data_IF_181920234943
#
_entry.id   IF_181920234943
#
_cell.length_a   1.000
_cell.length_b   1.000
_cell.length_c   1.000
_cell.angle_alpha   90.00
_cell.angle_beta   90.00
_cell.angle_gamma   90.00
#
_symmetry.space_group_name_H-M   'P 1'
#
loop_
_entity.id
_entity.type
_entity.pdbx_description
1 polymer ?
#
# COMPACT_ATOMS: atom_id res chain seq x y z
N UNK A 1 15.30 -0.18 -9.05
CA UNK A 1 15.89 -0.03 -7.98
C UNK A 1 14.42 0.29 -6.96
N UNK A 2 13.49 1.16 -7.69
CA UNK A 2 12.10 1.38 -6.84
C UNK A 2 11.02 1.24 -7.04
N UNK A 3 10.73 -0.01 -8.43
CA UNK A 3 9.79 -0.86 -8.76
C UNK A 3 9.37 -1.65 -7.86
N UNK A 4 10.02 -2.41 -7.12
CA UNK A 4 9.93 -3.57 -5.99
C UNK A 4 9.02 -2.53 -4.58
N UNK A 5 9.30 -1.29 -4.28
CA UNK A 5 8.49 -0.86 -3.45
C UNK A 5 6.81 -0.59 -3.45
N UNK A 6 6.86 -0.51 -5.15
CA UNK A 6 5.60 0.62 -5.30
C UNK A 6 4.40 -0.92 -6.12
N UNK A 7 4.84 -1.68 -6.80
CA UNK A 7 4.14 -3.31 -7.02
C UNK A 7 3.25 -3.82 -5.85
N UNK A 8 4.04 -3.14 -4.66
CA UNK A 8 3.64 -3.41 -3.47
C UNK A 8 2.14 -3.28 -3.04
N UNK A 9 1.27 -1.96 -3.32
CA UNK A 9 -0.19 -1.89 -3.67
C UNK A 9 -0.66 -2.35 -4.20
N UNK A 10 -0.78 -3.31 -5.06
CA UNK A 10 -1.48 -3.92 -5.98
C UNK A 10 -2.29 -4.81 -5.77
N UNK A 11 -2.01 -5.80 -5.23
CA UNK A 11 -2.20 -7.07 -4.37
C UNK A 11 -3.00 -7.23 -2.84
N UNK A 12 -3.97 -6.59 -2.52
CA UNK A 12 -4.08 -7.22 -1.58
C UNK A 12 -5.20 -7.21 -0.74
N UNK A 13 -6.81 -6.80 -0.67
CA UNK A 13 -7.57 -6.59 0.23
C UNK A 13 -8.01 -7.95 0.49
N UNK A 14 -8.79 -8.96 -0.78
CA UNK A 14 -9.37 -10.09 -0.32
C UNK A 14 -8.85 -11.46 -0.16
N UNK A 15 -7.39 -11.18 -1.01
CA UNK A 15 -6.62 -12.57 -1.11
C UNK A 15 -5.66 -12.47 0.59
N UNK A 16 -6.07 -11.54 1.23
CA UNK A 16 -5.73 -11.76 2.75
C UNK A 16 -6.43 -11.56 3.78
N UNK A 17 -8.02 -11.33 3.33
CA UNK A 17 -9.06 -11.32 4.05
C UNK A 17 -9.12 -13.36 3.82
N UNK A 18 -9.42 -14.03 2.66
CA UNK A 18 -9.31 -15.53 2.83
C UNK A 18 -7.70 -16.00 3.76
N UNK A 19 -6.97 -15.29 3.77
CA UNK A 19 -5.60 -15.92 4.95
C UNK A 19 -5.89 -15.72 6.20
N UNK A 20 -6.77 -14.33 6.61
CA UNK A 20 -7.36 -14.29 8.22
C UNK A 20 -8.56 -14.81 8.15
N UNK A 21 -9.10 -15.63 7.50
CA UNK A 21 -10.63 -16.62 8.28
C UNK A 21 -9.81 -17.85 9.05
N UNK A 22 -8.82 -16.62 9.88
CA UNK A 22 -8.59 -17.99 11.22
C UNK A 22 -9.09 -16.87 12.49
N UNK A 23 -10.27 -18.04 13.39
CA UNK A 23 -11.11 -17.30 14.29
C UNK A 23 -10.42 -16.48 15.13
N UNK A 24 -9.43 -16.02 14.83
CA UNK A 24 -8.81 -15.43 15.94
C UNK A 24 -8.26 -13.43 15.82
N UNK A 25 -9.40 -13.00 16.01
CA UNK A 25 -8.96 -11.05 16.09
C UNK A 25 -9.17 -10.49 14.62
N UNK A 26 -10.63 -9.62 14.85
CA UNK A 26 -10.85 -8.60 14.02
C UNK A 26 -9.53 -7.89 14.00
N UNK A 27 -8.94 -7.50 12.83
CA UNK A 27 -7.83 -6.49 12.64
C UNK A 27 -8.38 -5.18 12.85
N UNK A 28 -8.11 -4.07 14.50
CA UNK A 28 -8.19 -2.83 14.32
C UNK A 28 -7.26 -2.56 13.29
N UNK A 29 -7.60 -1.98 12.21
CA UNK A 29 -6.80 -1.28 11.71
C UNK A 29 -6.46 0.18 12.44
N UNK A 30 -5.30 -0.33 13.39
CA UNK A 30 -5.22 1.32 14.14
C UNK A 30 -3.96 1.90 12.98
N UNK A 31 -3.74 3.19 13.33
CA UNK A 31 -2.87 4.15 13.24
C UNK A 31 -1.40 3.18 12.17
N UNK A 32 -0.71 3.35 10.89
CA UNK A 32 0.30 2.91 10.85
C UNK A 32 0.28 1.36 10.77
N UNK A 33 -0.76 0.81 10.85
CA UNK A 33 -0.52 -0.71 10.46
C UNK A 33 -0.36 -0.61 8.68
N UNK A 34 1.31 -1.00 8.54
CA UNK A 34 1.38 -1.64 7.27
C UNK A 34 0.60 -2.99 6.90
N UNK A 35 -0.52 -2.43 5.39
CA UNK A 35 -0.83 -3.73 4.63
C UNK A 35 0.63 -4.74 4.92
N UNK A 36 0.67 -6.08 5.33
CA UNK A 36 2.08 -6.83 4.69
C UNK A 36 1.82 -7.37 3.78
N UNK A 37 3.00 -7.64 3.34
CA UNK A 37 3.29 -8.34 1.77
C UNK A 37 3.06 -10.16 2.22
N UNK A 38 2.21 -10.46 0.99
CA UNK A 38 2.74 -12.12 1.11
C UNK A 38 4.04 -12.56 1.60
N UNK A 39 5.05 -12.18 0.99
CA UNK A 39 6.45 -12.32 1.48
C UNK A 39 7.10 -12.15 2.90
N UNK A 40 6.44 -11.14 3.36
CA UNK A 40 6.71 -10.64 4.48
C UNK A 40 6.15 -11.92 5.90
N UNK A 41 5.23 -12.48 5.57
CA UNK A 41 4.84 -13.62 6.14
C UNK A 41 5.41 -14.37 6.61
N UNK A 42 6.59 -14.76 5.69
CA UNK A 42 7.56 -15.64 5.96
C UNK A 42 8.71 -15.22 7.55
N UNK A 43 9.03 -13.96 7.65
CA UNK A 43 9.85 -13.19 8.53
C UNK A 43 8.83 -13.21 9.87
N UNK A 44 7.41 -13.40 10.01
CA UNK A 44 6.08 -13.37 11.25
C UNK A 44 5.64 -14.32 11.28
N UNK A 45 5.86 -15.53 10.42
CA UNK A 45 4.91 -16.86 10.75
C UNK A 45 6.04 -18.16 10.29
N UNK A 46 7.02 -17.72 9.86
CA UNK A 46 8.14 -18.64 9.30
C UNK A 46 7.52 -19.81 8.40
N UNK A 47 7.65 -21.36 8.91
CA UNK A 47 7.01 -21.72 7.75
C UNK A 47 5.86 -21.67 7.06
N UNK A 48 5.12 -21.86 8.21
CA UNK A 48 3.69 -21.71 8.17
C UNK A 48 3.72 -20.17 6.91
N UNK A 49 4.37 -19.18 6.81
CA UNK A 49 4.40 -17.82 6.87
C UNK A 49 4.20 -17.92 4.92
N UNK A 50 5.48 -19.27 4.56
CA UNK A 50 5.71 -19.53 3.50
C UNK A 50 4.76 -20.31 2.53
N UNK A 51 3.43 -20.89 3.48
CA UNK A 51 2.74 -22.01 2.90
C UNK A 51 0.72 -20.71 2.89
N UNK A 52 1.09 -20.04 3.58
CA UNK A 52 0.07 -19.06 3.72
C UNK A 52 0.50 -18.21 2.25
N UNK A 53 1.52 -17.54 1.96
CA UNK A 53 1.72 -16.77 1.16
C UNK A 53 2.03 -17.24 -0.36
N UNK A 54 2.43 -18.37 -0.67
CA UNK A 54 2.20 -19.11 -1.42
C UNK A 54 0.66 -19.91 -1.88
N UNK A 55 -0.22 -19.93 -0.81
CA UNK A 55 -1.87 -19.81 -1.05
C UNK A 55 -2.64 -19.05 -1.50
N UNK A 56 -2.03 -17.92 -1.12
CA UNK A 56 -2.89 -16.33 -1.33
C UNK A 56 -2.50 -15.96 -2.95
N UNK A 57 -1.03 -16.03 -2.99
CA UNK A 57 -0.60 -16.29 -4.88
C UNK A 57 -1.61 -17.18 -5.52
N UNK A 58 -1.48 -18.44 -5.37
CA UNK A 58 -2.09 -19.18 -6.01
C UNK A 58 -3.73 -19.11 -6.32
N UNK A 59 -4.18 -18.53 -5.10
CA UNK A 59 -5.52 -17.71 -5.92
C UNK A 59 -5.81 -16.92 -6.00
N UNK A 60 -4.98 -15.88 -6.25
CA UNK A 60 -5.02 -14.41 -7.31
C UNK A 60 -4.87 -14.67 -8.24
N UNK A 61 -3.85 -16.19 -8.51
CA UNK A 61 -4.12 -16.33 -10.15
C UNK A 61 -5.01 -17.25 -10.50
N UNK A 62 -5.62 -18.11 -9.58
CA UNK A 62 -6.40 -18.77 -10.16
C UNK A 62 -7.89 -18.08 -10.61
N UNK A 63 -8.03 -16.90 -9.81
CA UNK A 63 -9.69 -16.48 -9.50
C UNK A 63 -9.02 -15.21 -9.25
N UNK A 64 -8.38 -14.23 -10.40
CA UNK A 64 -8.00 -12.72 -10.33
C UNK A 64 -9.44 -11.96 -9.94
N UNK A 65 -10.36 -11.87 -10.62
CA UNK A 65 -11.52 -11.16 -10.98
C UNK A 65 -12.36 -11.50 -9.45
N UNK A 66 -12.08 -12.44 -8.64
CA UNK A 66 -12.92 -12.56 -7.19
C UNK A 66 -11.64 -11.72 -6.11
N UNK A 67 -10.83 -11.79 -6.57
CA UNK A 67 -9.03 -11.84 -5.51
C UNK A 67 -8.74 -10.83 -5.45
N UNK A 68 -8.53 -10.29 -6.44
CA UNK A 68 -7.79 -9.00 -6.89
C UNK A 68 -8.35 -7.69 -7.15
N UNK A 69 -7.53 -7.17 -6.66
CA UNK A 69 -7.79 -5.19 -6.37
C UNK A 69 -7.15 -4.66 -6.86
N UNK A 70 -6.98 -3.69 -8.07
CA UNK A 70 -6.32 -2.64 -8.28
C UNK A 70 -6.02 -1.26 -7.46
N UNK A 71 -5.40 -0.83 -6.73
CA UNK A 71 -5.24 0.22 -5.57
C UNK A 71 -4.80 1.31 -6.25
N UNK A 72 -5.88 2.31 -6.44
CA UNK A 72 -5.24 3.52 -6.83
C UNK A 72 -4.35 4.03 -6.04
N UNK A 73 -3.27 4.90 -6.57
CA UNK A 73 -2.05 5.68 -5.91
C UNK A 73 -1.97 7.02 -6.06
N UNK A 74 -2.26 8.06 -5.12
CA UNK A 74 -2.50 9.48 -5.62
C UNK A 74 -1.87 10.24 -4.73
N UNK A 75 -1.71 11.54 -5.02
CA UNK A 75 -1.05 12.26 -4.05
C UNK A 75 -1.40 13.62 -4.30
N UNK A 76 -1.63 15.00 -3.36
CA UNK A 76 -1.57 14.61 -1.83
C UNK A 76 -2.87 13.36 -1.45
N UNK A 77 -2.32 13.11 -0.55
CA UNK A 77 -3.62 12.44 0.33
C UNK A 77 -4.25 13.85 1.26
N UNK A 78 -5.52 13.81 1.06
CA UNK A 78 -6.12 14.73 1.38
C UNK A 78 -7.54 14.02 2.33
N UNK A 79 -8.02 15.46 3.39
CA UNK A 79 -8.92 14.94 4.61
C UNK A 79 -9.46 15.73 4.05
N UNK A 80 -11.05 15.91 4.02
CA UNK A 80 -12.38 16.69 4.19
C UNK A 80 -13.99 15.56 4.78
N UNK A 81 -14.57 16.64 4.87
CA UNK A 81 -15.92 16.33 5.45
C UNK A 81 -16.24 17.38 6.50
N UNK A 82 -17.77 16.57 6.82
CA UNK A 82 -17.96 17.82 8.36
C UNK A 82 -17.72 17.74 9.85
N UNK A 83 -17.79 18.96 10.42
CA UNK A 83 -17.54 18.45 11.59
C UNK A 83 -18.57 18.16 12.42
N UNK A 84 -18.94 18.21 14.01
CA UNK A 84 -19.88 17.79 14.68
C UNK A 84 -21.32 19.37 14.58
N UNK A 85 -20.63 20.62 14.00
CA UNK A 85 -21.54 21.64 13.74
C UNK A 85 -22.00 21.69 11.98
N UNK A 86 -21.66 20.78 11.25
CA UNK A 86 -21.79 20.82 9.77
C UNK A 86 -21.11 21.40 8.74
N UNK A 87 -19.72 22.05 9.75
CA UNK A 87 -18.66 23.30 8.59
C UNK A 87 -18.20 22.34 7.94
N UNK A 88 -18.44 22.32 6.74
CA UNK A 88 -16.87 21.75 5.84
C UNK A 88 -15.77 22.12 6.12
N UNK A 89 -15.01 21.50 5.81
CA UNK A 89 -13.30 21.29 6.18
C UNK A 89 -12.73 20.76 5.16
N UNK A 90 -11.28 20.83 4.70
CA UNK A 90 -10.70 20.52 4.02
C UNK A 90 -9.00 20.45 4.31
N UNK A 91 -8.68 20.13 4.40
CA UNK A 91 -7.00 19.92 4.76
C UNK A 91 -6.25 18.49 4.06
N UNK A 92 -4.71 18.86 4.23
CA UNK A 92 -3.94 17.04 4.13
C UNK A 92 -4.02 16.28 5.21
N UNK A 93 -3.91 15.28 4.96
CA UNK A 93 -3.24 14.19 5.89
C UNK A 93 -2.25 15.03 7.12
N UNK A 94 -1.28 15.56 6.41
CA UNK A 94 -0.34 15.95 7.55
C UNK A 94 -1.14 17.03 8.46
N UNK A 95 -1.19 18.18 8.16
CA UNK A 95 -2.45 19.21 8.83
C UNK A 95 -3.65 18.31 9.75
N UNK A 96 -4.34 17.48 9.30
CA UNK A 96 -4.79 16.93 9.84
C UNK A 96 -4.90 16.14 11.10
N UNK A 97 -3.41 15.22 11.02
CA UNK A 97 -2.75 14.95 12.27
C UNK A 97 -2.13 15.36 13.32
N UNK A 98 -1.45 16.21 13.08
CA UNK A 98 -0.09 17.33 13.37
C UNK A 98 -1.43 18.41 14.30
N UNK A 99 -2.24 18.56 13.57
CA UNK A 99 -2.97 20.33 14.04
C UNK A 99 -4.42 20.46 14.49
N UNK A 100 -4.69 18.99 14.31
CA UNK A 100 -6.08 18.84 14.50
C UNK A 100 -7.47 19.94 14.06
N UNK A 101 -8.07 20.33 14.38
CA UNK A 101 -9.51 21.25 14.20
C UNK A 101 -8.39 22.50 13.40
N UNK A 102 -7.79 23.06 14.09
CA UNK A 102 -7.00 24.61 14.18
C UNK A 102 -5.98 24.47 12.95
N UNK A 103 -5.67 23.13 12.14
CA UNK A 103 -4.95 23.04 11.05
C UNK A 103 -5.76 23.33 9.97
N UNK A 104 -7.21 23.32 9.83
CA UNK A 104 -8.08 22.99 8.80
C UNK A 104 -8.69 23.92 8.11
N UNK A 105 -8.63 24.00 6.94
CA UNK A 105 -9.61 25.25 5.86
C UNK A 105 -10.92 25.04 5.98
N UNK A 106 -11.52 25.96 6.76
CA UNK A 106 -13.24 25.87 6.33
C UNK A 106 -13.58 26.83 5.11
N UNK A 107 -13.09 27.32 4.55
CA UNK A 107 -12.94 28.48 3.08
C UNK A 107 -12.05 27.84 2.56
N UNK A 108 -12.19 28.30 0.79
CA UNK A 108 -11.23 28.21 0.48
C UNK A 108 -9.86 29.20 0.39
N UNK A 109 -10.72 30.11 0.56
CA UNK A 109 -9.33 31.76 1.23
C UNK A 109 -8.83 31.31 1.94
N UNK A 110 -9.24 30.44 3.46
CA UNK A 110 -8.67 29.66 4.28
C UNK A 110 -7.52 28.78 4.29
N UNK A 111 -7.18 28.29 2.80
CA UNK A 111 -6.31 27.65 2.57
C UNK A 111 -4.59 27.79 2.48
N UNK A 112 -4.70 29.25 2.27
CA UNK A 112 -3.04 29.95 2.66
C UNK A 112 -2.75 29.69 4.06
N UNK A 113 -3.69 29.82 4.50
CA UNK A 113 -3.35 30.21 6.63
C UNK A 113 -2.88 28.68 6.88
N UNK A 114 -3.55 27.78 6.10
CA UNK A 114 -3.27 26.07 6.64
C UNK A 114 -2.14 25.79 6.76
N UNK A 115 -1.27 26.70 5.29
CA UNK A 115 0.20 26.03 4.66
C UNK A 115 1.27 27.01 5.40
N UNK A 116 0.75 28.41 6.00
CA UNK A 116 1.58 29.89 6.19
C UNK A 116 2.74 29.10 7.06
N UNK A 117 2.51 27.53 7.84
CA UNK A 117 3.97 27.73 9.25
C UNK A 117 4.76 26.86 8.74
N UNK A 118 4.57 26.13 7.25
CA UNK A 118 5.20 25.31 6.82
C UNK A 118 6.65 25.64 6.29
N UNK A 119 7.94 24.85 6.25
CA UNK A 119 8.67 25.40 5.78
C UNK A 119 8.47 24.52 4.18
N UNK A 120 8.75 25.84 2.77
CA UNK A 120 8.57 25.79 1.50
C UNK A 120 7.34 26.10 1.09
N UNK A 121 7.72 26.21 -0.33
CA UNK A 121 6.71 26.88 -1.54
C UNK A 121 5.43 25.82 -1.17
N UNK A 122 4.53 26.18 -1.20
CA UNK A 122 3.20 25.78 -1.94
C UNK A 122 1.75 26.37 -2.06
N UNK A 123 2.58 27.19 -2.84
CA UNK A 123 1.38 27.73 -3.56
C UNK A 123 0.74 27.38 -4.51
N UNK A 124 1.00 26.23 -5.38
CA UNK A 124 0.76 25.34 -6.34
C UNK A 124 -0.50 24.76 -5.33
N UNK A 125 -0.12 23.68 -4.68
CA UNK A 125 -0.94 23.32 -3.81
C UNK A 125 -1.43 24.09 -3.59
N UNK A 126 -1.53 25.34 -2.55
CA UNK A 126 -3.18 25.79 -2.16
C UNK A 126 -3.45 26.22 -3.14
N UNK A 127 -3.06 26.62 -4.53
CA UNK A 127 -4.42 26.77 -5.58
C UNK A 127 -5.22 25.50 -5.88
N UNK A 128 -4.56 24.04 -5.79
CA UNK A 128 -5.30 22.75 -6.23
C UNK A 128 -6.01 22.93 -4.80
N UNK A 129 -6.27 23.53 -3.55
CA UNK A 129 -6.66 23.09 -2.50
C UNK A 129 -7.77 23.70 -2.58
N UNK A 130 -7.86 25.26 -2.90
CA UNK A 130 -8.58 26.35 -3.48
C UNK A 130 -9.19 26.14 -4.58
N UNK A 131 -9.48 25.07 -5.64
CA UNK A 131 -10.22 24.61 -6.24
C UNK A 131 -10.92 23.00 -6.21
N UNK A 132 -10.31 22.39 -5.52
CA UNK A 132 -10.74 21.36 -4.24
C UNK A 132 -11.98 21.38 -3.33
N UNK A 133 -11.94 22.76 -2.88
CA UNK A 133 -12.68 22.88 -1.22
C UNK A 133 -14.22 22.87 -2.25
N UNK A 134 -14.87 24.17 -2.91
CA UNK A 134 -16.07 24.21 -3.42
C UNK A 134 -16.61 23.08 -4.07
N UNK A 135 -15.82 22.01 -4.93
CA UNK A 135 -16.48 20.77 -5.46
C UNK A 135 -16.58 19.73 -4.53
N UNK A 136 -15.61 19.53 -3.30
CA UNK A 136 -15.75 18.73 -2.27
C UNK A 136 -17.10 19.08 -1.47
N UNK A 137 -16.86 20.40 -1.13
CA UNK A 137 -17.84 21.00 -0.46
C UNK A 137 -19.45 20.84 -0.62
N UNK A 138 -19.56 20.43 -1.97
CA UNK A 138 -20.68 19.95 -2.64
C UNK A 138 -21.12 18.61 -2.64
N UNK A 139 -19.90 17.83 -2.53
CA UNK A 139 -19.81 16.30 -2.79
C UNK A 139 -20.28 15.96 -1.67
N UNK A 140 -19.81 16.28 -0.39
CA UNK A 140 -20.13 15.61 1.13
C UNK A 140 -21.50 16.06 1.49
N UNK A 141 -22.49 15.45 1.98
CA UNK A 141 -23.64 15.77 2.22
C UNK A 141 -23.84 16.63 3.48
N UNK A 142 -25.00 17.27 3.26
CA UNK A 142 -24.96 17.94 4.36
C UNK A 142 -25.20 17.51 5.72
N UNK A 143 -25.94 16.43 6.25
CA UNK A 143 -25.98 15.64 6.97
C UNK A 143 -24.54 14.53 7.74
N UNK A 144 -23.66 14.36 6.53
CA UNK A 144 -22.54 13.74 6.96
C UNK A 144 -21.98 14.54 8.30
N UNK A 145 -21.47 13.85 9.18
CA UNK A 145 -20.61 14.21 10.38
C UNK A 145 -19.52 13.11 10.31
N UNK A 146 -18.33 13.77 10.47
CA UNK A 146 -16.94 13.13 10.03
C UNK A 146 -16.09 13.45 9.20
N UNK A 147 -14.85 12.63 8.94
CA UNK A 147 -13.76 13.40 7.58
C UNK A 147 -13.55 11.71 7.01
N UNK A 148 -13.44 12.37 5.67
CA UNK A 148 -13.40 11.30 4.27
C UNK A 148 -11.47 11.32 4.33
N UNK A 149 -10.50 10.30 4.52
CA UNK A 149 -9.29 10.86 3.64
C UNK A 149 -8.99 10.09 2.21
N UNK A 150 -8.66 10.71 1.46
CA UNK A 150 -8.89 10.28 -0.35
C UNK A 150 -7.00 10.57 -0.64
N UNK A 151 -7.17 9.87 -1.60
CA UNK A 151 -6.09 10.38 -2.74
C UNK A 151 -6.18 11.37 -3.82
N UNK A 152 -5.68 12.37 -3.90
CA UNK A 152 -5.54 13.23 -5.24
C UNK A 152 -5.24 12.54 -6.66
N UNK A 153 -6.26 12.25 -7.35
CA UNK A 153 -5.84 11.80 -8.37
C UNK A 153 -5.22 12.52 -9.56
N UNK A 154 -6.19 13.60 -9.81
CA UNK A 154 -5.88 14.91 -11.01
C UNK A 154 -7.13 15.62 -10.27
N UNK A 155 -6.57 17.13 -10.56
CA UNK A 155 -6.71 18.36 -10.02
C UNK A 155 -7.34 19.17 -11.70
N UNK A 156 -7.41 18.29 -12.39
CA UNK A 156 -7.81 19.32 -14.21
C UNK A 156 -7.96 17.76 -14.78
N UNK A 157 -8.65 17.61 -15.64
CA UNK A 157 -9.38 16.62 -16.54
C UNK A 157 -8.11 16.06 -17.06
N UNK A 158 -7.73 14.63 -17.09
CA UNK A 158 -6.43 14.64 -18.43
C UNK A 158 -6.04 14.77 -19.31
N UNK A 159 -5.28 14.28 -19.69
CA UNK A 159 -5.04 14.54 -21.26
C UNK A 159 -5.75 13.35 -21.89
N UNK A 160 -5.71 12.85 -23.16
CA UNK A 160 -6.20 12.70 -23.97
C UNK A 160 -4.95 12.09 -24.85
N UNK A 161 -4.37 10.79 -24.86
CA UNK A 161 -3.12 10.18 -25.80
C UNK A 161 -3.35 8.74 -26.03
N UNK A 162 -3.23 8.65 -27.43
CA UNK A 162 -3.61 7.39 -27.74
C UNK A 162 -4.86 6.86 -27.64
N UNK A 163 -6.19 7.81 -27.50
CA UNK A 163 -7.51 7.37 -26.74
C UNK A 163 -7.36 6.93 -26.08
N UNK A 164 -6.88 7.61 -24.74
CA UNK A 164 -6.88 7.14 -23.10
C UNK A 164 -6.16 8.40 -22.19
N UNK A 165 -6.71 8.76 -21.40
CA UNK A 165 -6.69 9.28 -20.02
C UNK A 165 -5.32 9.01 -19.68
N UNK A 166 -4.36 9.78 -19.59
CA UNK A 166 -3.10 9.75 -19.23
C UNK A 166 -2.88 10.74 -17.79
N UNK A 167 -2.64 9.80 -16.30
CA UNK A 167 -2.23 11.10 -15.37
C UNK A 167 -1.47 9.97 -14.66
N UNK A 168 -0.34 10.85 -13.83
CA UNK A 168 0.57 10.37 -13.19
C UNK A 168 0.60 11.26 -11.99
N UNK A 169 -0.65 10.73 -10.71
CA UNK A 169 -0.76 11.49 -9.76
C UNK A 169 0.29 11.57 -8.43
N UNK A 170 1.19 10.33 -8.47
CA UNK A 170 2.37 9.94 -7.70
C UNK A 170 3.06 9.27 -8.48
N UNK A 171 3.20 8.47 -8.37
CA UNK A 171 4.37 7.87 -8.97
C UNK A 171 3.90 6.51 -10.16
N UNK A 172 2.84 6.46 -10.27
CA UNK A 172 1.97 5.00 -10.98
C UNK A 172 1.39 5.94 -12.20
N UNK A 173 1.35 6.05 -13.72
CA UNK A 173 1.02 6.70 -14.73
C UNK A 173 -0.24 5.63 -14.85
N UNK A 174 -1.46 6.26 -14.84
CA UNK A 174 -2.37 5.51 -15.43
C UNK A 174 -2.97 6.01 -16.89
N UNK A 175 -2.90 5.14 -17.08
CA UNK A 175 -4.17 4.60 -18.92
C UNK A 175 -5.13 4.31 -18.92
N UNK A 176 -5.97 5.30 -18.75
CA UNK A 176 -7.90 4.90 -18.80
C UNK A 176 -8.23 4.70 -20.13
N UNK A 177 -8.17 4.09 -21.02
CA UNK A 177 -9.65 3.90 -22.36
C UNK A 177 -10.49 4.98 -22.12
N UNK A 178 -10.53 6.08 -23.16
CA UNK A 178 -11.67 6.96 -23.37
C UNK A 178 -13.04 6.40 -23.88
N UNK A 179 -13.21 5.56 -24.68
CA UNK A 179 -14.03 4.86 -25.34
C UNK A 179 -15.14 3.85 -23.51
N UNK A 180 -14.45 3.39 -22.33
CA UNK A 180 -15.17 2.65 -21.27
C UNK A 180 -16.16 3.80 -20.31
N UNK A 181 -16.71 3.43 -19.37
CA UNK A 181 -17.52 4.05 -18.55
C UNK A 181 -16.41 4.75 -17.52
N UNK A 182 -15.36 4.06 -17.53
CA UNK A 182 -14.39 5.22 -16.40
C UNK A 182 -13.74 6.13 -17.29
N UNK A 183 -13.37 6.30 -18.31
CA UNK A 183 -13.14 6.88 -19.47
C UNK A 183 -13.63 7.78 -19.36
N UNK A 184 -15.14 7.67 -19.84
CA UNK A 184 -16.24 8.98 -20.11
C UNK A 184 -16.61 9.85 -18.85
N UNK A 185 -16.30 9.12 -17.41
CA UNK A 185 -16.25 9.73 -16.09
C UNK A 185 -15.26 10.51 -16.27
N UNK A 186 -14.21 10.17 -16.41
CA UNK A 186 -12.68 10.91 -16.17
C UNK A 186 -12.73 12.28 -17.45
N UNK A 187 -13.23 11.88 -18.37
CA UNK A 187 -13.92 12.88 -19.47
C UNK A 187 -14.44 14.41 -18.98
N UNK A 188 -15.30 14.08 -17.88
CA UNK A 188 -16.69 14.49 -17.56
C UNK A 188 -16.06 15.19 -16.43
N UNK A 189 -15.38 14.90 -16.20
CA UNK A 189 -14.62 15.47 -14.26
C UNK A 189 -13.63 16.71 -14.34
N UNK A 190 -13.43 17.66 -13.69
CA UNK A 190 -12.76 18.56 -12.88
C UNK A 190 -11.32 17.88 -12.54
N UNK A 191 -11.92 17.10 -11.27
CA UNK A 191 -11.36 16.59 -10.34
C UNK A 191 -11.66 15.15 -10.04
N UNK A 192 -10.61 14.27 -9.83
CA UNK A 192 -10.71 12.76 -9.73
C UNK A 192 -9.62 12.60 -8.26
N UNK A 193 -10.69 12.15 -7.44
CA UNK A 193 -9.92 11.04 -6.26
C UNK A 193 -10.32 9.73 -5.98
N UNK A 194 -9.21 9.34 -4.85
CA UNK A 194 -9.79 7.87 -4.72
C UNK A 194 -10.22 7.70 -2.74
N UNK A 195 -10.90 6.98 -2.66
CA UNK A 195 -11.11 7.15 -1.12
C UNK A 195 -11.12 6.31 -0.56
N UNK A 196 -11.06 6.64 0.55
CA UNK A 196 -9.61 5.17 1.29
C UNK A 196 -10.58 4.94 2.97
N UNK A 197 -10.50 5.94 3.48
CA UNK A 197 -11.50 5.25 5.14
C UNK A 197 -11.87 6.57 5.63
N UNK A 198 -12.78 6.65 6.44
CA UNK A 198 -13.43 7.77 7.12
C UNK A 198 -13.23 8.04 8.81
N UNK A 199 -12.95 8.54 9.30
CA UNK A 199 -12.64 9.02 10.20
C UNK A 199 -13.25 10.46 10.74
N UNK A 200 -13.57 9.60 12.08
CA UNK A 200 -14.94 10.39 13.37
C UNK A 200 -14.92 11.19 13.78
N UNK A 201 -12.69 11.59 13.96
CA UNK A 201 -12.01 13.37 14.35
C UNK A 201 -11.16 13.23 14.44
N UNK A 202 -10.10 13.98 14.71
CA UNK A 202 -8.53 14.01 14.32
C UNK A 202 -8.30 13.16 15.03
N UNK A 203 -7.20 11.87 15.12
CA UNK A 203 -6.47 11.12 15.80
C UNK A 203 -7.44 9.78 16.18
N UNK A 204 -9.22 10.16 15.99
CA UNK A 204 -10.04 8.78 16.72
C UNK A 204 -10.14 7.55 15.46
N UNK A 205 -11.60 7.22 15.62
CA UNK A 205 -11.24 6.10 14.57
C UNK A 205 -11.20 5.86 13.33
N UNK A 206 -10.46 5.14 12.43
CA UNK A 206 -10.73 5.10 11.44
C UNK A 206 -11.37 3.76 11.03
N UNK A 207 -11.69 4.07 9.54
CA UNK A 207 -12.86 2.50 9.31
C UNK A 207 -13.20 2.81 7.90
N UNK A 208 -12.84 1.74 7.01
CA UNK A 208 -12.84 1.95 5.65
C UNK A 208 -14.56 2.19 5.24
N UNK A 209 -14.62 3.10 4.31
CA UNK A 209 -15.02 3.83 3.52
C UNK A 209 -15.48 3.35 1.99
N UNK A 210 -16.56 3.85 1.25
CA UNK A 210 -16.97 3.50 -0.06
C UNK A 210 -17.54 5.28 -0.75
N UNK A 211 -17.42 5.13 -2.17
CA UNK A 211 -17.72 6.60 -2.65
C UNK A 211 -19.20 6.56 -2.69
N UNK A 212 -20.17 5.22 -1.81
CA UNK A 212 -21.39 5.76 -1.45
C UNK A 212 -21.80 6.89 -0.11
N UNK A 213 -20.95 7.51 0.48
CA UNK A 213 -20.99 8.43 1.32
C UNK A 213 -20.79 9.83 0.52
N UNK A 214 -20.47 10.25 -0.56
CA UNK A 214 -20.44 11.29 -0.99
C UNK A 214 -21.84 11.20 -2.31
N UNK A 215 -22.45 12.50 -2.31
CA UNK A 215 -23.05 13.34 -3.50
C UNK A 215 -22.71 13.10 -4.95
N UNK A 216 -22.97 12.75 -5.39
CA UNK A 216 -22.45 12.68 -7.27
C UNK A 216 -22.98 14.21 -7.36
N UNK A 217 -21.68 14.77 -7.78
CA UNK A 217 -22.03 16.44 -8.05
C UNK A 217 -20.86 16.44 -9.85
N UNK A 218 -21.42 17.25 -10.16
CA UNK A 218 -20.81 17.59 -11.46
C UNK A 218 -19.13 18.01 -11.12
N UNK A 219 -18.38 17.54 -12.15
CA UNK A 219 -16.84 17.87 -12.14
C UNK A 219 -16.28 17.21 -11.20
N UNK A 220 -16.77 16.35 -9.84
CA UNK A 220 -16.01 15.46 -9.44
C UNK A 220 -16.49 13.85 -9.53
N UNK A 221 -14.95 13.00 -9.47
CA UNK A 221 -15.11 11.72 -9.82
C UNK A 221 -14.79 11.52 -8.77
N UNK A 222 -15.44 10.78 -7.64
CA UNK A 222 -14.52 10.11 -6.77
C UNK A 222 -14.91 8.26 -7.13
N UNK A 223 -13.93 8.11 -7.09
CA UNK A 223 -13.58 6.15 -6.91
C UNK A 223 -13.23 5.53 -5.39
N UNK A 224 -14.04 4.65 -5.70
CA UNK A 224 -12.94 3.98 -4.18
C UNK A 224 -11.77 3.74 -4.46
N UNK A 225 -11.41 3.36 -3.72
CA UNK A 225 -9.14 2.95 -3.47
C UNK A 225 -8.88 1.55 -3.88
N UNK A 226 -10.28 0.88 -4.16
CA UNK A 226 -9.54 -0.39 -4.85
C UNK A 226 -10.44 -0.78 -6.01
N UNK A 227 -10.24 -1.27 -7.12
CA UNK A 227 -11.03 -1.71 -8.23
C UNK A 227 -10.79 -3.18 -8.39
N UNK A 228 -12.11 -3.98 -9.01
CA UNK A 228 -11.70 -5.30 -8.94
C UNK A 228 -11.32 -5.44 -10.40
N UNK A 229 -10.07 -6.34 -10.13
CA UNK A 229 -10.05 -7.51 -10.70
C UNK A 229 -10.72 -7.86 -12.35
N UNK A 230 -10.11 -7.96 -13.38
CA UNK A 230 -11.27 -8.54 -14.31
C UNK A 230 -10.38 -9.58 -15.02
N UNK A 231 -9.40 -9.66 -14.78
CA UNK A 231 -8.75 -10.73 -15.31
C UNK A 231 -8.67 -12.58 -15.44
N UNK A 232 -8.25 -13.12 -16.27
CA UNK A 232 -8.25 -14.73 -16.30
C UNK A 232 -7.36 -15.07 -15.64
N UNK A 233 -7.55 -16.22 -15.30
CA UNK A 233 -6.67 -17.36 -14.46
C UNK A 233 -5.19 -17.11 -15.17
N UNK A 234 -3.89 -16.87 -14.73
CA UNK A 234 -2.54 -17.04 -14.55
C UNK A 234 -2.13 -18.34 -14.25
N UNK A 235 -1.00 -18.68 -14.81
CA UNK A 235 -0.16 -19.67 -14.87
C UNK A 235 0.71 -19.00 -13.93
N UNK A 236 1.30 -19.87 -12.77
CA UNK A 236 2.08 -19.35 -11.82
C UNK A 236 3.68 -20.03 -12.65
N UNK A 237 4.48 -19.31 -12.19
CA UNK A 237 6.17 -19.86 -12.84
C UNK A 237 6.45 -21.41 -11.71
N UNK A 238 6.53 -22.46 -12.48
CA UNK A 238 6.65 -23.25 -11.94
C UNK A 238 8.18 -23.62 -11.64
N UNK A 239 8.89 -23.13 -11.72
CA UNK A 239 10.64 -22.71 -11.25
C UNK A 239 10.26 -22.54 -10.41
N UNK A 240 10.01 -21.19 -10.00
CA UNK A 240 9.84 -20.57 -8.52
C UNK A 240 8.96 -21.46 -7.62
N UNK A 241 7.95 -21.72 -7.83
CA UNK A 241 6.99 -22.54 -7.32
C UNK A 241 8.06 -24.06 -6.20
N UNK A 242 8.50 -24.27 -7.46
CA UNK A 242 9.68 -25.47 -6.89
C UNK A 242 10.60 -25.40 -5.98
N UNK A 243 11.40 -24.20 -6.81
CA UNK A 243 12.28 -23.46 -5.43
C UNK A 243 11.63 -23.28 -4.13
N UNK A 244 10.50 -22.32 -4.12
CA UNK A 244 9.98 -21.99 -3.00
C UNK A 244 9.39 -23.68 -2.45
N UNK A 245 9.16 -24.49 -2.65
CA UNK A 245 8.53 -25.73 -2.44
C UNK A 245 9.83 -27.08 -2.04
N UNK A 246 10.90 -27.01 -2.48
CA UNK A 246 11.96 -27.50 -1.96
C UNK A 246 13.26 -27.09 -0.70
N UNK A 247 12.87 -25.66 -0.98
CA UNK A 247 13.19 -24.96 0.15
C UNK A 247 12.26 -25.06 1.68
N UNK A 248 11.40 -25.12 1.66
CA UNK A 248 10.30 -25.30 2.49
C UNK A 248 10.38 -26.76 3.07
N UNK A 249 10.61 -28.00 1.88
CA UNK A 249 10.33 -29.74 2.82
C UNK A 249 11.57 -29.04 3.56
N UNK A 250 12.88 -28.82 3.14
CA UNK A 250 14.42 -29.29 3.36
C UNK A 250 13.96 -28.24 5.05
N UNK A 251 13.71 -27.15 4.50
CA UNK A 251 14.27 -26.19 6.38
C UNK A 251 13.25 -25.75 7.02
N UNK A 252 11.85 -26.02 7.09
CA UNK A 252 10.93 -25.64 7.36
C UNK A 252 10.74 -25.53 8.58
N UNK A 253 11.75 -26.56 9.38
CA UNK A 253 11.70 -26.83 11.12
C UNK A 253 13.01 -26.04 11.23
N UNK A 254 13.97 -25.75 10.57
CA UNK A 254 14.92 -24.87 10.78
C UNK A 254 14.91 -23.46 10.86
N UNK A 255 13.93 -23.24 10.03
CA UNK A 255 13.55 -22.05 10.08
C UNK A 255 12.46 -21.60 11.03
N UNK A 256 11.34 -22.14 11.78
CA UNK A 256 10.49 -22.46 12.62
C UNK A 256 11.34 -22.34 14.22
N UNK A 257 12.79 -22.61 14.10
CA UNK A 257 13.32 -22.99 15.22
C UNK A 257 14.61 -21.70 15.29
N UNK A 258 14.85 -21.15 14.36
CA UNK A 258 15.39 -19.40 13.96
C UNK A 258 14.51 -18.17 14.38
N UNK A 259 13.23 -19.14 14.22
CA UNK A 259 12.59 -17.07 14.67
C UNK A 259 11.75 -17.85 15.99
N UNK A 260 11.87 -18.97 16.78
CA UNK A 260 11.51 -19.23 17.87
C UNK A 260 11.28 -17.95 19.30
N UNK A 261 9.84 -17.85 19.41
CA UNK A 261 10.56 -16.30 20.27
C UNK A 261 10.54 -16.47 21.83
N UNK A 262 10.73 -17.89 22.08
CA UNK A 262 11.46 -17.81 23.20
C UNK A 262 12.72 -17.82 23.41
N UNK A 263 13.32 -18.85 22.19
CA UNK A 263 15.01 -18.43 21.89
C UNK A 263 15.83 -17.36 21.53
N UNK A 264 15.21 -16.33 20.96
CA UNK A 264 15.24 -15.23 21.15
C UNK A 264 15.42 -14.57 22.08
N UNK A 265 14.28 -14.38 23.09
CA UNK A 265 13.98 -13.78 24.26
C UNK A 265 15.41 -14.11 25.02
N UNK A 266 15.85 -15.44 24.90
CA UNK A 266 16.68 -16.24 25.58
C UNK A 266 17.99 -15.55 25.61
N UNK A 267 18.55 -15.41 24.42
CA UNK A 267 18.93 -14.70 23.49
C UNK A 267 19.42 -13.02 24.00
N UNK A 268 18.60 -12.67 24.25
CA UNK A 268 18.12 -11.42 24.13
C UNK A 268 18.25 -10.31 22.73
N UNK A 269 17.59 -11.32 21.86
CA UNK A 269 17.61 -10.70 20.51
C UNK A 269 16.04 -10.22 20.39
N UNK A 270 16.12 -9.26 20.16
CA UNK A 270 14.44 -8.64 20.04
C UNK A 270 14.06 -8.03 18.50
N UNK A 271 13.06 -8.08 18.47
CA UNK A 271 12.25 -8.20 17.53
C UNK A 271 12.35 -8.33 15.60
N UNK A 272 13.05 -9.41 15.47
CA UNK A 272 13.38 -9.91 14.24
C UNK A 272 12.76 -10.24 13.31
N UNK A 273 11.22 -9.92 13.12
CA UNK A 273 10.61 -9.94 11.89
C UNK A 273 10.52 -8.22 11.67
N UNK A 274 10.80 -7.66 12.57
CA UNK A 274 10.91 -6.24 12.04
C UNK A 274 12.27 -5.96 11.90
N UNK A 275 13.07 -6.41 12.62
CA UNK A 275 14.62 -6.38 11.39
C UNK A 275 14.62 -7.03 10.41
N UNK A 276 14.15 -7.84 10.37
CA UNK A 276 14.15 -8.55 8.87
C UNK A 276 13.35 -7.48 7.89
N UNK A 277 12.54 -7.18 8.11
CA UNK A 277 11.72 -6.09 7.19
C UNK A 277 12.65 -4.95 7.15
N UNK A 278 13.37 -3.59 8.30
CA UNK A 278 14.15 -2.81 7.92
C UNK A 278 15.46 -3.24 7.42
N UNK A 279 16.01 -4.62 7.20
CA UNK A 279 16.89 -4.81 6.26
C UNK A 279 16.11 -5.11 4.64
N UNK A 280 15.23 -5.68 4.58
CA UNK A 280 14.23 -5.72 3.43
C UNK A 280 14.37 -4.35 3.08
N UNK A 281 14.00 -3.33 3.39
CA UNK A 281 14.03 -1.88 3.12
C UNK A 281 15.09 -1.36 2.57
N UNK A 282 16.10 -1.70 3.15
CA UNK A 282 17.09 -1.17 3.04
C UNK A 282 18.02 -2.01 1.72
N UNK A 283 17.58 -3.55 1.38
CA UNK A 283 18.14 -3.81 0.62
C UNK A 283 17.53 -3.43 -0.91
N UNK A 284 15.79 -3.39 -1.34
CA UNK A 284 15.25 -2.30 -1.91
C UNK A 284 15.52 -1.07 -2.34
N UNK A 285 16.24 0.22 -1.57
CA UNK A 285 17.03 1.08 -1.86
C UNK A 285 18.30 0.98 -2.14
N UNK A 286 19.00 -0.35 -2.37
CA UNK A 286 19.97 -0.44 -2.84
C UNK A 286 19.97 -1.24 -4.05
N UNK A 287 19.29 -1.26 -4.32
CA UNK A 287 18.68 -1.92 -5.81
C UNK A 287 18.34 -3.51 -6.46
N UNK A 288 18.12 -3.77 -4.60
CA UNK A 288 17.41 -4.89 -5.05
C UNK A 288 18.00 -6.68 -4.01
N UNK A 289 17.59 -7.78 -3.91
CA UNK A 289 18.21 -9.01 -3.38
C UNK A 289 19.29 -9.61 -3.69
N UNK A 290 19.96 -9.16 -3.88
CA UNK A 290 21.42 -9.92 -4.07
C UNK A 290 22.28 -9.74 -2.65
N UNK A 291 23.03 -10.45 -2.38
CA UNK A 291 23.90 -11.07 -1.18
C UNK A 291 23.60 -10.71 0.41
N UNK A 292 21.83 -11.29 0.14
CA UNK A 292 21.58 -11.04 0.94
C UNK A 292 22.08 -11.29 2.89
N UNK A 293 22.57 -12.72 2.70
CA UNK A 293 22.67 -12.89 3.89
C UNK A 293 24.14 -12.36 3.87
N UNK A 294 24.89 -13.05 2.78
CA UNK A 294 26.57 -11.38 3.09
C UNK A 294 26.13 -10.20 3.59
N UNK A 295 25.35 -9.59 2.80
CA UNK A 295 25.37 -8.35 3.68
C UNK A 295 24.56 -7.85 4.67
N UNK A 296 23.87 -8.85 5.16
CA UNK A 296 22.79 -8.69 6.82
C UNK A 296 24.02 -8.12 7.41
N UNK A 297 25.28 -8.73 8.09
CA UNK A 297 25.90 -8.77 9.15
C UNK A 297 26.50 -7.18 9.36
N UNK A 298 26.81 -6.56 8.00
CA UNK A 298 27.29 -5.35 8.18
C UNK A 298 26.51 -4.64 8.31
N UNK A 299 25.34 -4.70 7.61
CA UNK A 299 24.33 -3.93 7.94
C UNK A 299 24.03 -3.66 9.37
N UNK A 300 23.61 -4.90 10.33
CA UNK A 300 23.01 -5.22 11.43
C UNK A 300 23.90 -4.36 12.21
N UNK A 301 25.19 -4.36 12.38
CA UNK A 301 26.34 -3.91 12.79
C UNK A 301 26.29 -2.63 12.99
N UNK A 302 26.30 -1.72 11.45
CA UNK A 302 25.49 0.14 11.62
C UNK A 302 24.87 -0.01 12.16
N UNK A 303 23.29 -0.65 12.19
CA UNK A 303 22.09 -0.11 12.28
C UNK A 303 21.90 -0.33 13.84
N UNK A 304 22.50 -1.48 14.56
CA UNK A 304 22.62 -1.84 15.84
C UNK A 304 23.32 -2.21 16.76
N UNK A 305 24.92 -1.61 16.43
CA UNK A 305 25.97 -2.07 17.25
C UNK A 305 25.87 -2.54 18.47
N UNK A 306 24.82 -2.61 19.54
CA UNK A 306 25.01 -3.01 20.55
C UNK A 306 24.15 -4.59 20.75
N UNK A 307 23.46 -4.67 19.70
CA UNK A 307 23.47 -6.25 19.50
C UNK A 307 23.28 -7.11 18.37
N UNK A 308 24.39 -6.01 17.66
CA UNK A 308 24.72 -7.17 16.55
C UNK A 308 25.55 -8.20 16.49
N UNK A 309 26.83 -8.25 17.55
CA UNK A 309 27.37 -9.29 17.96
C UNK A 309 26.70 -10.99 18.49
N UNK A 310 25.42 -10.73 19.10
CA UNK A 310 24.53 -11.09 19.26
C UNK A 310 23.56 -11.84 18.11
N UNK A 311 23.49 -10.82 17.57
CA UNK A 311 22.59 -11.24 16.06
C UNK A 311 22.98 -11.98 15.34
N UNK A 312 24.60 -11.62 14.84
CA UNK A 312 25.26 -12.07 13.93
C UNK A 312 26.20 -13.33 14.31
N UNK A 313 26.13 -13.91 16.27
CA UNK A 313 26.30 -15.34 16.21
C UNK A 313 25.49 -15.96 16.00
N UNK A 314 24.35 -15.83 16.57
CA UNK A 314 22.90 -16.51 16.10
C UNK A 314 22.34 -16.76 14.74
N UNK A 315 22.50 -16.24 13.52
CA UNK A 315 23.10 -16.31 12.29
C UNK A 315 24.14 -17.50 12.00
N UNK A 316 25.15 -17.22 12.39
CA UNK A 316 25.99 -17.68 12.02
C UNK A 316 25.25 -19.60 12.45
N UNK A 317 25.33 -19.67 13.98
CA UNK A 317 24.78 -21.02 14.41
C UNK A 317 24.04 -21.61 13.33
N UNK A 318 22.92 -20.77 12.82
CA UNK A 318 21.88 -21.29 11.91
C UNK A 318 21.60 -20.65 10.37
N UNK A 319 22.77 -20.60 9.72
CA UNK A 319 23.29 -20.22 8.33
C UNK A 319 21.92 -21.30 7.21
N UNK A 320 22.39 -22.18 7.35
CA UNK A 320 21.11 -22.65 6.76
C UNK A 320 19.69 -22.20 6.62
N UNK A 321 19.28 -22.15 8.12
CA UNK A 321 18.02 -21.47 8.28
C UNK A 321 17.42 -19.76 7.80
N UNK A 322 18.83 -19.08 7.97
CA UNK A 322 19.30 -17.83 7.42
C UNK A 322 19.06 -17.42 6.30
N UNK A 323 19.63 -18.62 5.57
CA UNK A 323 20.05 -18.82 3.58
C UNK A 323 18.14 -19.24 3.50
N UNK A 324 17.54 -19.95 3.77
CA UNK A 324 16.45 -20.74 3.40
C UNK A 324 15.26 -19.21 3.59
N UNK A 325 15.25 -18.66 4.79
CA UNK A 325 14.31 -17.67 5.20
C UNK A 325 14.47 -16.58 4.35
N UNK A 326 15.47 -15.82 3.52
CA UNK A 326 15.87 -15.06 2.70
C UNK A 326 15.38 -15.74 1.15
N UNK A 327 16.06 -16.78 1.06
CA UNK A 327 15.58 -17.39 -0.25
C UNK A 327 14.12 -17.71 -0.33
N UNK A 328 13.51 -18.04 0.56
CA UNK A 328 11.80 -18.04 0.81
C UNK A 328 11.04 -16.48 0.24
N UNK A 329 11.32 -15.42 1.10
CA UNK A 329 11.40 -14.21 0.63
C UNK A 329 11.25 -13.63 -0.78
N UNK A 330 12.47 -13.79 -1.28
CA UNK A 330 12.99 -13.83 -3.00
C UNK A 330 12.04 -13.92 -3.76
N UNK A 331 12.20 -15.45 -3.52
CA UNK A 331 11.59 -16.70 -4.34
C UNK A 331 9.68 -15.82 -4.50
N UNK A 332 9.27 -15.97 -3.12
CA UNK A 332 7.69 -15.39 -3.13
C UNK A 332 7.96 -14.07 -3.62
N UNK A 333 8.73 -13.37 -3.38
CA UNK A 333 8.31 -11.76 -3.97
C UNK A 333 8.21 -11.70 -5.55
N UNK A 334 9.62 -12.48 -6.13
CA UNK A 334 9.47 -12.70 -7.72
C UNK A 334 8.52 -13.51 -8.15
N UNK A 335 7.69 -14.28 -7.66
CA UNK A 335 6.48 -15.21 -7.84
C UNK A 335 5.37 -14.17 -7.52
N UNK A 336 5.28 -13.35 -7.24
CA UNK A 336 4.27 -11.87 -6.75
C UNK A 336 4.40 -11.41 -7.63
N UNK A 337 5.77 -10.97 -8.10
CA UNK A 337 5.93 -9.82 -8.99
C UNK A 337 5.27 -10.60 -10.59
N UNK A 338 5.97 -11.34 -10.79
CA UNK A 338 5.59 -12.03 -11.94
C UNK A 338 4.18 -11.97 -12.56
N UNK A 339 3.45 -12.54 -11.10
CA UNK A 339 2.11 -12.55 -11.12
C UNK A 339 1.58 -10.92 -11.42
N UNK A 340 1.98 -10.19 -11.01
CA UNK A 340 1.36 -8.97 -10.94
C UNK A 340 1.14 -8.50 -12.62
N UNK A 341 2.79 -9.00 -13.00
CA UNK A 341 3.38 -8.45 -14.08
C UNK A 341 2.29 -9.09 -15.68
N UNK A 342 1.79 -10.50 -15.37
CA UNK A 342 1.15 -10.60 -16.13
C UNK A 342 -0.74 -10.72 -15.86
N UNK A 343 -1.37 -9.93 -14.83
CA UNK A 343 -2.28 -9.51 -14.53
C UNK A 343 -2.68 -7.65 -15.25
N UNK A 344 -1.32 -7.42 -15.41
CA UNK A 344 -1.36 -5.98 -15.41
C UNK A 344 -1.42 -5.72 -17.06
N UNK A 345 -0.94 -7.22 -17.75
CA UNK A 345 -0.69 -7.40 -19.51
C UNK A 345 -2.32 -7.80 -19.61
N UNK A 346 -3.27 -8.75 -18.97
CA UNK A 346 -4.91 -8.85 -19.17
C UNK A 346 -5.37 -7.69 -18.90
N UNK A 347 -5.32 -6.83 -18.29
CA UNK A 347 -6.05 -5.77 -17.66
C UNK A 347 -6.07 -4.87 -19.34
N UNK A 348 -7.09 -4.48 -19.65
CA UNK A 348 -7.35 -3.82 -21.22
C UNK A 348 -7.53 -2.06 -20.86
N UNK A 349 -8.90 -2.14 -19.88
CA UNK A 349 -9.49 -1.11 -19.60
C UNK A 349 -8.79 0.31 -18.34
N UNK A 350 -7.76 -0.73 -17.69
CA UNK A 350 -6.83 0.34 -16.72
C UNK A 350 -5.55 -0.10 -17.15
N UNK A 351 -4.47 0.26 -17.21
CA UNK A 351 -3.20 0.38 -17.81
C UNK A 351 -2.29 1.11 -16.50
N UNK A 352 -1.59 0.76 -15.67
CA UNK A 352 -0.94 1.46 -15.26
C UNK A 352 0.74 1.43 -14.83
N UNK A 353 1.47 1.94 -15.66
CA UNK A 353 3.24 1.94 -15.45
C UNK A 353 3.93 2.73 -14.56
N UNK A 354 4.82 2.15 -14.24
CA UNK A 354 5.45 2.87 -13.08
C UNK A 354 6.46 3.94 -13.50
N UNK A 355 6.68 5.18 -13.12
CA UNK A 355 7.55 6.53 -14.01
C UNK A 355 8.88 5.51 -13.56
N UNK A 356 9.89 5.20 -14.80
CA UNK A 356 11.22 5.03 -14.72
C UNK A 356 11.61 3.64 -14.43
N UNK A 357 10.72 2.33 -15.27
CA UNK A 357 11.29 1.35 -15.74
C UNK A 357 11.43 0.93 -17.19
#
# INVERSE_FOLDING_TARGET
AHWLARLRDRIVHQGMEAITENPYTPYKLTEGVRIEHPEDLVFDHGSKGITQALAGIQRAAAEPAKTNTIKWDGKPAIVFGRDNNGQFILTDKGGFVATGYNGLATSAKDMARVFSNRKGDYTDLIGVYQKLFPLLSRAVPQHFRGFIQADLLYSATPPIENNSYVFTPNQVTYRVSADTPLGKQIGNSDIGIAVHTEIDKPKGTVRPVTTRVLDKVPGVLALDSTMKDTGSAIELDKGLLIKIQDTYNEYATAIDAFLNPSELRNRKITSTPKLMKQYINFKVRQGGFTNMVKDFGPWVTQKMPTQAPRIIEWMNENQGAVSALFSSFVNIALLKDKLIKDLDRQDQDVKADIKGV
#
